data_IF_219632051311
#
_entry.id   IF_219632051311
#
_cell.length_a   1.000
_cell.length_b   1.000
_cell.length_c   1.000
_cell.angle_alpha   90.00
_cell.angle_beta   90.00
_cell.angle_gamma   90.00
#
_symmetry.space_group_name_H-M   'P 1'
#
loop_
_entity.id
_entity.type
_entity.pdbx_description
1 polymer ?
#
# COMPACT_ATOMS: atom_id res chain seq x y z
N UNK A 1 -59.11 -70.71 24.75
CA UNK A 1 -60.25 -71.21 25.55
C UNK A 1 -60.66 -72.30 25.18
N UNK A 2 -61.13 -72.31 24.02
CA UNK A 2 -61.98 -72.94 23.03
C UNK A 2 -61.22 -74.69 22.86
N UNK A 3 -59.85 -75.04 23.12
CA UNK A 3 -59.32 -76.56 22.45
C UNK A 3 -59.35 -77.00 24.25
N UNK A 4 -59.01 -76.40 25.41
CA UNK A 4 -58.95 -77.31 26.43
C UNK A 4 -60.66 -77.85 26.55
N UNK A 5 -61.38 -77.47 26.42
CA UNK A 5 -62.81 -77.94 26.71
C UNK A 5 -62.69 -79.24 25.16
N UNK A 6 -62.58 -78.95 24.71
CA UNK A 6 -62.71 -79.86 23.35
C UNK A 6 -61.74 -80.90 23.83
N UNK A 7 -60.88 -81.32 24.19
CA UNK A 7 -60.02 -82.55 24.02
C UNK A 7 -60.54 -82.57 25.84
N UNK A 8 -61.42 -82.51 26.85
CA UNK A 8 -61.80 -82.79 28.15
C UNK A 8 -62.97 -83.30 27.73
N UNK A 9 -64.01 -83.07 26.73
CA UNK A 9 -65.50 -83.30 26.30
C UNK A 9 -64.76 -85.02 25.19
N UNK A 10 -63.41 -85.00 24.59
CA UNK A 10 -63.03 -86.15 24.42
C UNK A 10 -62.42 -87.12 24.93
N UNK A 11 -61.99 -87.24 25.96
CA UNK A 11 -61.93 -87.67 27.78
C UNK A 11 -62.49 -88.04 28.20
N UNK A 12 -63.33 -87.73 28.75
CA UNK A 12 -65.44 -87.97 29.16
C UNK A 12 -65.48 -89.21 28.27
N UNK A 13 -65.54 -89.60 26.75
CA UNK A 13 -66.10 -89.88 26.33
C UNK A 13 -65.12 -91.51 25.72
N UNK A 14 -64.22 -91.34 26.01
CA UNK A 14 -63.25 -92.25 26.51
C UNK A 14 -63.71 -93.17 27.59
N UNK A 15 -63.52 -92.75 28.89
CA UNK A 15 -64.34 -93.06 30.07
C UNK A 15 -65.64 -94.12 30.36
N UNK A 16 -66.31 -93.31 29.26
CA UNK A 16 -67.50 -94.35 29.22
C UNK A 16 -67.66 -95.53 28.38
N UNK A 17 -67.06 -95.78 27.15
CA UNK A 17 -67.15 -96.81 26.07
C UNK A 17 -65.61 -97.68 26.66
N UNK A 18 -65.19 -97.77 27.73
CA UNK A 18 -64.25 -99.16 28.16
C UNK A 18 -64.88 -99.66 29.52
N UNK A 19 -66.34 -99.82 29.40
CA UNK A 19 -66.23 -100.48 30.72
C UNK A 19 -67.46 -102.42 30.02
N UNK A 20 -66.58 -102.66 28.72
CA UNK A 20 -66.89 -104.08 28.50
C UNK A 20 -65.63 -105.30 28.73
N UNK A 21 -64.86 -104.61 29.62
CA UNK A 21 -63.69 -106.04 29.11
C UNK A 21 -63.13 -105.97 31.06
N UNK A 22 -64.19 -106.76 31.20
CA UNK A 22 -64.02 -107.13 32.85
C UNK A 22 -63.40 -108.85 32.54
N UNK A 23 -61.81 -108.73 32.39
CA UNK A 23 -61.62 -110.00 32.66
C UNK A 23 -59.88 -109.47 32.94
N UNK A 24 -59.54 -108.17 33.05
CA UNK A 24 -57.87 -108.06 33.34
C UNK A 24 -58.11 -106.41 34.06
N UNK A 25 -57.72 -106.37 35.22
CA UNK A 25 -57.77 -104.55 36.10
C UNK A 25 -56.53 -104.60 36.22
N UNK A 26 -55.29 -105.39 35.67
CA UNK A 26 -54.06 -104.94 36.01
C UNK A 26 -53.89 -104.21 34.26
N UNK A 27 -54.60 -104.46 33.74
CA UNK A 27 -54.69 -103.89 32.19
C UNK A 27 -55.16 -102.69 32.28
N UNK A 28 -56.26 -102.34 32.67
CA UNK A 28 -56.80 -101.29 32.78
C UNK A 28 -56.47 -100.13 33.71
N UNK A 29 -55.49 -100.44 34.52
CA UNK A 29 -54.41 -99.95 35.70
C UNK A 29 -53.43 -99.72 34.95
N UNK A 30 -52.62 -100.75 34.41
CA UNK A 30 -51.94 -100.31 33.34
C UNK A 30 -51.92 -99.00 32.08
N UNK A 31 -52.90 -99.00 31.37
CA UNK A 31 -53.21 -98.26 30.65
C UNK A 31 -53.07 -96.63 31.11
N UNK A 32 -54.08 -96.68 32.29
CA UNK A 32 -54.27 -95.18 32.98
C UNK A 32 -53.15 -95.19 33.70
N UNK A 33 -51.93 -95.80 33.60
CA UNK A 33 -51.04 -95.63 34.40
C UNK A 33 -50.20 -95.13 33.57
N UNK A 34 -50.10 -95.89 32.29
CA UNK A 34 -49.41 -94.99 31.21
C UNK A 34 -49.55 -93.77 30.63
N UNK A 35 -50.63 -93.70 30.13
CA UNK A 35 -51.73 -92.41 30.07
C UNK A 35 -51.26 -90.96 30.98
N UNK A 36 -51.26 -91.43 32.39
CA UNK A 36 -50.98 -90.47 33.16
C UNK A 36 -49.32 -89.74 33.22
N UNK A 37 -48.43 -90.94 32.52
CA UNK A 37 -47.41 -90.90 32.65
C UNK A 37 -47.15 -90.06 31.38
N UNK A 38 -47.86 -90.72 30.32
CA UNK A 38 -47.34 -89.37 28.55
C UNK A 38 -47.97 -88.44 29.25
N UNK A 39 -49.09 -87.70 29.66
CA UNK A 39 -49.95 -86.47 30.11
C UNK A 39 -48.73 -85.79 31.04
N UNK A 40 -48.23 -86.43 32.14
CA UNK A 40 -47.00 -86.17 32.90
C UNK A 40 -46.00 -85.30 32.15
N UNK A 41 -45.36 -86.25 31.16
CA UNK A 41 -44.39 -86.08 30.13
C UNK A 41 -44.86 -84.52 29.18
N UNK A 42 -46.47 -84.60 29.09
CA UNK A 42 -46.53 -83.76 28.47
C UNK A 42 -46.85 -82.08 28.48
N UNK A 43 -46.88 -82.43 30.13
CA UNK A 43 -47.10 -81.20 30.55
C UNK A 43 -45.58 -80.84 31.56
N UNK A 44 -44.73 -81.67 31.57
CA UNK A 44 -43.18 -81.40 31.56
C UNK A 44 -42.90 -80.38 30.82
N UNK A 45 -43.01 -81.20 29.19
CA UNK A 45 -42.18 -80.60 28.01
C UNK A 45 -43.19 -79.22 27.67
N UNK A 46 -44.26 -78.86 27.93
CA UNK A 46 -44.66 -77.52 27.44
C UNK A 46 -44.28 -76.94 29.13
N UNK A 47 -43.75 -76.94 30.54
CA UNK A 47 -43.49 -76.42 31.16
C UNK A 47 -41.71 -76.05 30.70
N UNK A 48 -41.40 -77.11 30.33
CA UNK A 48 -39.98 -76.60 30.09
C UNK A 48 -40.05 -75.39 28.87
N UNK A 49 -40.64 -76.06 27.87
CA UNK A 49 -40.94 -74.66 26.80
C UNK A 49 -41.00 -73.54 26.89
N UNK A 50 -42.32 -73.23 27.95
CA UNK A 50 -42.59 -72.03 28.82
C UNK A 50 -41.57 -71.63 29.40
N UNK A 51 -41.41 -72.03 30.20
CA UNK A 51 -39.59 -71.66 31.11
C UNK A 51 -38.57 -71.38 30.44
N UNK A 52 -38.12 -71.72 29.22
CA UNK A 52 -37.40 -71.46 28.08
C UNK A 52 -37.69 -70.20 27.68
N UNK A 53 -38.52 -70.39 26.63
CA UNK A 53 -39.50 -68.89 26.10
C UNK A 53 -39.68 -67.63 26.76
N UNK A 54 -39.93 -68.06 27.96
CA UNK A 54 -39.84 -66.63 29.05
C UNK A 54 -38.45 -65.91 29.57
N UNK A 55 -37.59 -67.06 29.69
CA UNK A 55 -36.22 -66.64 29.99
C UNK A 55 -35.31 -65.81 28.55
N UNK A 56 -35.85 -66.37 27.19
CA UNK A 56 -35.57 -65.67 25.96
C UNK A 56 -36.15 -64.10 26.30
N UNK A 57 -37.60 -64.52 26.37
CA UNK A 57 -37.89 -63.17 26.18
C UNK A 57 -38.19 -62.07 27.53
N UNK A 58 -37.82 -62.58 28.84
CA UNK A 58 -37.06 -61.10 29.51
C UNK A 58 -35.29 -61.07 29.14
N UNK A 59 -34.68 -61.44 28.61
CA UNK A 59 -33.50 -61.89 27.66
C UNK A 59 -33.87 -60.41 26.43
N UNK A 60 -34.18 -60.64 25.84
CA UNK A 60 -34.45 -59.88 25.18
C UNK A 60 -35.51 -58.35 25.12
N UNK A 61 -36.27 -58.39 26.33
CA UNK A 61 -36.68 -57.30 26.68
C UNK A 61 -35.63 -56.70 27.95
N UNK A 62 -34.61 -57.21 28.16
CA UNK A 62 -33.88 -56.21 28.70
C UNK A 62 -32.53 -55.90 27.64
N UNK A 63 -32.43 -56.48 26.75
CA UNK A 63 -31.76 -55.95 25.86
C UNK A 63 -32.29 -54.29 24.97
N UNK A 64 -33.64 -54.89 25.03
CA UNK A 64 -34.33 -53.39 24.04
C UNK A 64 -34.53 -52.42 25.47
N UNK A 65 -34.59 -52.60 26.55
CA UNK A 65 -34.50 -51.48 27.72
C UNK A 65 -33.10 -50.88 27.54
N UNK A 66 -32.18 -51.82 27.31
CA UNK A 66 -30.51 -51.14 27.51
C UNK A 66 -30.28 -50.18 26.23
N UNK A 67 -31.10 -50.86 24.86
CA UNK A 67 -31.12 -49.85 23.59
C UNK A 67 -31.62 -48.65 23.79
N UNK A 68 -32.91 -48.80 24.28
CA UNK A 68 -33.41 -47.50 24.64
C UNK A 68 -33.16 -46.70 25.21
N UNK A 69 -32.53 -46.70 26.58
CA UNK A 69 -31.48 -46.40 27.23
C UNK A 69 -30.40 -45.41 26.37
N UNK A 70 -29.35 -46.68 25.75
CA UNK A 70 -28.14 -46.05 25.04
C UNK A 70 -28.92 -44.87 24.06
N UNK A 71 -29.88 -45.42 23.50
CA UNK A 71 -30.13 -44.53 22.02
C UNK A 71 -30.84 -42.58 23.20
N UNK A 72 -31.51 -42.84 24.09
CA UNK A 72 -31.63 -41.62 24.80
C UNK A 72 -30.73 -40.91 25.50
N UNK A 73 -29.23 -41.65 26.04
CA UNK A 73 -28.06 -40.67 25.82
C UNK A 73 -27.33 -40.39 24.81
N UNK A 74 -27.33 -40.75 24.08
CA UNK A 74 -26.80 -40.26 22.43
C UNK A 74 -27.76 -39.10 21.55
N UNK A 75 -29.02 -39.54 22.40
CA UNK A 75 -29.63 -37.86 21.38
C UNK A 75 -29.26 -36.95 22.43
N UNK A 76 -29.12 -37.03 23.77
CA UNK A 76 -29.08 -36.19 24.55
C UNK A 76 -27.29 -35.33 24.26
N UNK A 77 -26.53 -36.16 24.19
CA UNK A 77 -25.50 -35.88 23.62
C UNK A 77 -25.32 -35.35 22.04
N UNK A 78 -25.98 -35.48 21.54
CA UNK A 78 -26.43 -35.00 20.01
C UNK A 78 -26.71 -33.40 20.10
N UNK A 79 -27.89 -33.46 20.97
CA UNK A 79 -28.44 -32.20 21.95
C UNK A 79 -27.32 -31.37 22.45
N UNK A 80 -26.76 -31.24 22.77
CA UNK A 80 -25.35 -31.04 23.66
C UNK A 80 -24.41 -30.67 22.37
N UNK A 81 -23.99 -31.22 21.45
CA UNK A 81 -23.05 -31.12 20.29
C UNK A 81 -23.54 -29.66 19.44
N UNK A 82 -25.43 -30.51 19.22
CA UNK A 82 -25.37 -29.41 18.47
C UNK A 82 -25.76 -27.64 19.24
N UNK A 83 -25.85 -27.54 20.38
CA UNK A 83 -25.60 -26.78 21.21
C UNK A 83 -23.74 -25.73 21.16
N UNK A 84 -22.98 -26.55 21.67
CA UNK A 84 -21.57 -26.04 21.48
C UNK A 84 -21.66 -26.07 19.96
N UNK A 85 -21.83 -26.51 19.00
CA UNK A 85 -21.48 -25.88 16.81
C UNK A 85 -22.43 -24.90 17.45
N UNK A 86 -23.54 -24.93 17.37
CA UNK A 86 -24.12 -23.23 18.01
C UNK A 86 -23.25 -22.31 18.27
N UNK A 87 -23.06 -22.76 19.48
CA UNK A 87 -22.17 -21.50 20.18
C UNK A 87 -21.04 -20.99 19.77
N UNK A 88 -20.28 -22.11 19.34
CA UNK A 88 -18.82 -22.00 18.69
C UNK A 88 -18.79 -21.30 16.89
N UNK A 89 -20.02 -21.37 16.71
CA UNK A 89 -20.51 -20.38 15.10
C UNK A 89 -20.79 -19.20 15.29
N UNK A 90 -21.18 -18.73 16.47
CA UNK A 90 -21.42 -17.17 16.96
C UNK A 90 -20.14 -17.29 17.35
N UNK A 91 -19.59 -17.20 18.04
CA UNK A 91 -18.09 -16.75 18.54
C UNK A 91 -17.34 -16.64 17.12
N UNK A 92 -16.86 -18.07 16.35
CA UNK A 92 -16.40 -17.28 15.29
C UNK A 92 -16.80 -16.29 14.39
N UNK A 93 -18.13 -16.30 14.28
CA UNK A 93 -18.64 -14.83 13.34
C UNK A 93 -18.16 -13.61 14.21
N UNK A 94 -18.63 -13.47 15.54
CA UNK A 94 -17.88 -12.04 16.59
C UNK A 94 -16.69 -12.06 16.33
N UNK A 95 -15.74 -13.23 16.00
CA UNK A 95 -14.41 -13.12 15.92
C UNK A 95 -13.77 -12.34 14.31
N UNK A 96 -14.49 -13.42 13.66
CA UNK A 96 -14.13 -12.25 12.27
C UNK A 96 -14.66 -10.87 12.27
N UNK A 97 -15.42 -10.54 12.64
CA UNK A 97 -16.14 -9.68 12.46
C UNK A 97 -15.04 -8.79 13.04
N UNK A 98 -15.05 -8.60 14.49
CA UNK A 98 -13.48 -7.93 15.46
C UNK A 98 -12.31 -7.94 14.53
N UNK A 99 -11.91 -9.14 13.99
CA UNK A 99 -11.21 -9.12 13.42
C UNK A 99 -10.83 -8.32 11.87
N UNK A 100 -11.86 -7.77 11.08
CA UNK A 100 -12.26 -7.26 10.08
C UNK A 100 -12.00 -5.59 10.49
N UNK A 101 -13.19 -5.56 12.10
CA UNK A 101 -12.75 -4.02 12.43
C UNK A 101 -11.09 -3.64 12.96
N UNK A 102 -10.55 -4.78 13.59
CA UNK A 102 -8.68 -4.15 13.40
C UNK A 102 -8.10 -4.08 12.49
N UNK A 103 -8.46 -4.55 10.97
CA UNK A 103 -8.20 -4.49 10.06
C UNK A 103 -8.43 -3.65 9.30
N UNK A 104 -9.47 -2.63 8.85
CA UNK A 104 -10.12 -1.59 8.73
C UNK A 104 -8.94 -0.36 9.36
N UNK A 105 -9.07 -0.25 11.12
CA UNK A 105 -8.69 1.07 11.54
C UNK A 105 -6.93 0.53 11.23
N UNK A 106 -6.13 -0.60 11.35
CA UNK A 106 -5.09 -0.59 10.92
C UNK A 106 -4.57 -0.06 9.23
N UNK A 107 -5.47 -0.30 8.21
CA UNK A 107 -5.12 0.23 6.94
C UNK A 107 -5.21 1.71 7.01
N UNK A 108 -6.40 2.16 7.81
CA UNK A 108 -6.73 3.64 8.11
C UNK A 108 -5.60 4.49 8.65
N UNK A 109 -4.80 3.99 9.64
CA UNK A 109 -3.74 4.46 10.56
C UNK A 109 -2.98 4.05 9.30
N UNK A 110 -2.36 3.16 8.70
CA UNK A 110 -1.18 3.11 8.11
C UNK A 110 -1.42 3.87 6.92
N UNK A 111 -2.51 4.42 6.11
CA UNK A 111 -2.57 4.98 5.46
C UNK A 111 -2.98 6.72 5.90
N UNK A 112 -2.74 6.87 7.26
CA UNK A 112 -2.94 8.50 7.81
C UNK A 112 -1.18 8.41 7.58
N UNK A 113 -0.95 7.28 8.22
CA UNK A 113 0.75 7.53 8.69
C UNK A 113 1.52 7.60 7.46
N UNK A 114 1.38 7.19 6.09
CA UNK A 114 1.44 7.38 4.89
C UNK A 114 1.39 9.40 4.19
N UNK A 115 0.25 9.93 4.94
CA UNK A 115 0.19 11.47 4.70
C UNK A 115 0.95 12.05 5.15
N UNK A 116 0.79 11.34 6.74
CA UNK A 116 2.09 12.59 7.33
C UNK A 116 3.27 12.15 7.12
N UNK A 117 4.04 10.86 7.00
CA UNK A 117 4.85 10.77 6.46
C UNK A 117 5.13 11.96 4.59
N UNK A 118 4.47 12.06 3.85
CA UNK A 118 5.07 12.50 3.15
C UNK A 118 4.78 14.52 3.00
N UNK A 119 3.37 14.55 4.05
CA UNK A 119 3.63 16.37 4.69
C UNK A 119 5.17 16.41 5.33
N UNK A 120 5.69 15.85 6.20
CA UNK A 120 6.62 15.87 6.70
C UNK A 120 8.15 15.84 5.39
N UNK A 121 8.11 15.15 4.47
CA UNK A 121 8.95 15.04 3.41
C UNK A 121 8.87 16.66 2.61
N UNK A 122 7.84 16.86 2.22
CA UNK A 122 7.47 18.14 1.87
C UNK A 122 8.04 19.73 2.35
N UNK A 123 7.45 19.38 3.98
CA UNK A 123 8.18 20.21 4.74
C UNK A 123 9.81 20.83 4.67
N UNK A 124 10.27 18.89 4.91
CA UNK A 124 11.41 18.88 4.64
C UNK A 124 12.19 19.46 3.70
N UNK A 125 11.52 19.25 2.51
CA UNK A 125 12.28 19.90 1.40
C UNK A 125 12.12 21.56 1.14
N UNK A 126 10.62 21.95 1.69
CA UNK A 126 10.69 23.64 1.52
C UNK A 126 11.80 24.19 2.58
N UNK A 127 11.86 23.75 3.88
CA UNK A 127 12.72 24.27 4.60
C UNK A 127 14.14 24.40 3.72
N UNK A 128 15.10 23.66 3.28
CA UNK A 128 16.34 23.14 2.40
C UNK A 128 16.16 23.94 1.58
N UNK A 129 15.17 24.32 0.73
CA UNK A 129 15.10 25.57 -0.20
C UNK A 129 15.54 26.49 0.68
N UNK A 130 14.22 27.07 1.60
CA UNK A 130 14.72 27.98 2.57
C UNK A 130 16.37 28.28 3.30
N UNK A 131 16.95 27.31 3.83
CA UNK A 131 17.98 27.44 4.71
C UNK A 131 18.93 27.68 2.91
N UNK A 132 19.12 27.58 1.51
CA UNK A 132 19.98 27.58 0.78
C UNK A 132 19.42 29.12 0.58
N UNK A 133 18.45 29.42 0.57
CA UNK A 133 17.97 30.70 0.49
C UNK A 133 18.31 31.85 1.14
N UNK A 134 18.37 31.66 2.60
CA UNK A 134 19.37 32.53 3.88
C UNK A 134 20.56 32.71 3.56
N UNK A 135 21.56 31.38 3.34
CA UNK A 135 22.67 30.89 3.35
C UNK A 135 23.51 31.77 1.76
N UNK A 136 22.47 32.20 0.84
CA UNK A 136 22.73 33.02 -0.25
C UNK A 136 22.83 34.33 -0.04
N UNK A 137 21.87 34.55 0.77
CA UNK A 137 21.90 36.50 1.21
C UNK A 137 22.45 36.76 1.94
N UNK A 138 23.19 35.72 3.10
CA UNK A 138 24.13 35.77 4.04
C UNK A 138 25.28 35.83 3.35
N UNK A 139 25.94 35.46 2.29
CA UNK A 139 27.14 35.25 1.77
C UNK A 139 27.31 36.05 0.74
N UNK A 140 26.26 36.75 0.23
CA UNK A 140 26.19 38.00 -0.61
C UNK A 140 26.39 39.18 -0.07
N UNK A 141 25.69 39.24 1.25
CA UNK A 141 26.19 40.21 2.29
C UNK A 141 27.39 40.64 3.00
N UNK A 142 28.36 39.50 3.06
CA UNK A 142 29.85 39.27 3.12
C UNK A 142 30.45 39.31 1.74
N UNK A 143 29.93 39.56 0.68
CA UNK A 143 30.68 39.91 -0.54
C UNK A 143 31.27 38.36 -1.19
N UNK A 144 31.38 37.64 -0.52
CA UNK A 144 32.07 35.87 -1.37
C UNK A 144 31.03 34.92 -2.33
N UNK A 145 31.51 36.08 -2.81
CA UNK A 145 30.36 35.26 -4.43
C UNK A 145 30.72 33.90 -4.35
N UNK A 146 31.96 33.44 -4.45
CA UNK A 146 32.63 32.70 -4.95
C UNK A 146 31.36 31.25 -3.89
N UNK A 147 31.38 31.85 -3.05
CA UNK A 147 30.52 31.06 -1.98
C UNK A 147 28.77 30.89 -2.49
N UNK A 148 28.43 32.35 -2.81
CA UNK A 148 26.87 32.09 -3.38
C UNK A 148 27.09 31.49 -4.32
N UNK A 149 28.06 31.82 -5.16
CA UNK A 149 27.95 30.53 -6.49
C UNK A 149 28.17 29.24 -6.06
N UNK A 150 28.50 28.44 -5.54
CA UNK A 150 28.61 27.37 -4.87
C UNK A 150 27.15 27.14 -4.29
N UNK A 151 26.66 27.69 -3.41
CA UNK A 151 25.00 27.66 -2.56
C UNK A 151 24.63 27.51 -3.72
N UNK A 152 24.10 28.01 -4.40
CA UNK A 152 23.42 28.81 -5.91
C UNK A 152 23.64 27.43 -7.13
N UNK A 153 24.74 26.96 -6.86
CA UNK A 153 24.76 25.38 -7.78
C UNK A 153 23.95 24.45 -6.67
N UNK A 154 24.09 24.17 -5.79
CA UNK A 154 22.91 23.48 -4.76
C UNK A 154 21.81 23.55 -4.75
N UNK A 155 21.32 24.12 -5.03
CA UNK A 155 20.21 25.06 -5.27
C UNK A 155 19.69 24.72 -6.11
N UNK A 156 20.19 24.97 -7.50
CA UNK A 156 19.86 24.53 -8.54
C UNK A 156 20.00 23.14 -9.13
N UNK A 157 20.73 22.01 -8.76
CA UNK A 157 20.39 20.96 -9.11
C UNK A 157 19.13 20.50 -7.68
N UNK A 158 18.84 20.68 -6.67
CA UNK A 158 17.96 20.54 -6.20
C UNK A 158 16.57 20.71 -6.75
N UNK A 159 16.72 22.19 -7.59
CA UNK A 159 15.40 22.53 -8.39
C UNK A 159 15.25 21.42 -9.13
N UNK A 160 16.37 20.71 -9.99
CA UNK A 160 16.16 19.73 -10.20
C UNK A 160 15.71 18.26 -9.90
N UNK A 161 15.92 18.07 -8.92
CA UNK A 161 15.44 17.10 -8.04
C UNK A 161 14.18 17.31 -8.05
N UNK A 162 13.48 18.49 -7.48
CA UNK A 162 11.91 18.80 -7.36
C UNK A 162 10.94 18.58 -8.57
N UNK A 163 11.95 18.95 -9.27
CA UNK A 163 11.07 19.08 -10.72
C UNK A 163 10.30 17.70 -11.43
N UNK A 164 11.11 17.05 -11.10
CA UNK A 164 10.54 15.28 -11.34
C UNK A 164 9.55 14.93 -10.39
N UNK A 165 9.30 15.24 -9.00
CA UNK A 165 7.78 14.96 -8.10
C UNK A 165 6.37 15.43 -8.86
N UNK A 166 5.31 15.02 -8.26
CA UNK A 166 3.99 15.50 -8.29
C UNK A 166 3.91 16.72 -7.47
N UNK A 167 4.50 17.28 -6.93
CA UNK A 167 4.04 18.42 -6.30
C UNK A 167 3.92 19.46 -6.94
N UNK A 168 3.16 19.99 -7.22
CA UNK A 168 3.07 21.86 -8.67
C UNK A 168 3.57 22.57 -7.40
N UNK A 169 2.85 22.72 -6.42
CA UNK A 169 3.36 24.10 -5.90
C UNK A 169 4.79 24.02 -5.14
N UNK A 170 5.37 22.97 -5.08
CA UNK A 170 7.43 22.59 -4.34
C UNK A 170 7.61 22.94 -5.90
N UNK A 171 7.08 22.36 -7.20
CA UNK A 171 8.36 22.69 -8.08
C UNK A 171 7.87 24.25 -8.61
N UNK A 172 7.16 24.75 -8.19
CA UNK A 172 7.05 26.16 -9.06
C UNK A 172 7.55 27.20 -8.25
N UNK A 173 7.50 26.91 -6.55
CA UNK A 173 8.44 27.38 -5.80
C UNK A 173 9.83 27.31 -6.01
N UNK A 174 9.91 26.53 -6.15
CA UNK A 174 11.91 26.05 -6.08
C UNK A 174 12.27 26.42 -7.86
N UNK A 175 11.63 26.63 -8.34
CA UNK A 175 11.80 27.35 -9.83
C UNK A 175 11.98 28.92 -9.39
N UNK A 176 10.75 29.26 -9.27
CA UNK A 176 10.79 31.06 -9.17
C UNK A 176 11.69 31.32 -8.06
N UNK A 177 12.00 30.27 -6.59
CA UNK A 177 13.46 30.80 -6.17
C UNK A 177 14.79 30.50 -6.52
N UNK A 178 14.79 29.58 -7.39
CA UNK A 178 16.40 29.81 -8.65
C UNK A 178 16.49 31.06 -8.99
N UNK A 179 15.32 31.11 -10.07
CA UNK A 179 14.82 32.13 -10.56
C UNK A 179 15.42 33.79 -10.18
N UNK A 180 14.58 33.96 -9.14
CA UNK A 180 15.19 34.66 -7.88
C UNK A 180 16.87 34.95 -7.79
N UNK A 181 16.86 34.48 -7.45
CA UNK A 181 18.54 34.01 -7.08
C UNK A 181 19.48 34.29 -7.96
N UNK A 182 19.33 33.50 -9.43
CA UNK A 182 20.18 33.68 -10.54
C UNK A 182 20.17 35.29 -10.97
N UNK A 183 18.84 36.14 -11.12
CA UNK A 183 18.71 37.75 -11.21
C UNK A 183 19.29 38.42 -10.24
N UNK A 184 19.62 37.71 -9.08
CA UNK A 184 20.34 38.53 -7.72
C UNK A 184 21.60 38.36 -8.25
N UNK A 185 22.32 37.24 -8.63
CA UNK A 185 23.51 37.05 -8.97
C UNK A 185 23.97 37.86 -10.18
N UNK A 186 23.29 37.57 -11.15
CA UNK A 186 23.33 37.64 -12.48
C UNK A 186 23.88 39.66 -12.22
N UNK A 187 22.88 40.80 -11.61
CA UNK A 187 23.26 41.68 -11.11
C UNK A 187 24.24 42.24 -10.40
N UNK A 188 24.97 41.48 -10.05
CA UNK A 188 25.84 41.83 -8.86
C UNK A 188 27.28 41.41 -10.09
N UNK A 189 26.85 40.42 -10.73
CA UNK A 189 28.44 40.19 -11.17
C UNK A 189 28.22 40.93 -12.77
N UNK A 190 27.19 41.61 -13.29
CA UNK A 190 26.92 42.26 -13.97
C UNK A 190 27.87 43.59 -13.76
N UNK A 191 27.34 44.21 -12.15
CA UNK A 191 28.37 45.33 -12.09
C UNK A 191 29.93 45.47 -11.83
N UNK A 192 29.78 44.40 -11.42
CA UNK A 192 31.55 43.55 -11.22
C UNK A 192 32.17 43.43 -12.48
N UNK A 193 31.31 42.94 -13.63
CA UNK A 193 31.95 43.26 -14.82
C UNK A 193 31.90 44.62 -15.60
N UNK A 194 31.01 45.46 -15.70
CA UNK A 194 30.82 47.04 -15.71
C UNK A 194 32.26 47.58 -15.30
N UNK A 195 32.57 47.62 -14.12
CA UNK A 195 33.80 48.13 -13.33
C UNK A 195 34.75 47.47 -14.28
N UNK A 196 35.61 46.10 -14.15
CA UNK A 196 36.34 46.32 -14.79
C UNK A 196 36.38 46.50 -16.33
N UNK A 197 35.36 46.28 -17.04
CA UNK A 197 35.35 46.63 -18.24
C UNK A 197 35.72 48.21 -18.30
N UNK A 198 35.42 49.17 -17.68
CA UNK A 198 35.35 50.35 -17.43
C UNK A 198 36.82 50.67 -17.68
N UNK A 199 37.87 50.03 -16.12
CA UNK A 199 39.15 50.45 -15.66
C UNK A 199 39.91 49.83 -17.07
N UNK A 200 39.83 48.46 -17.96
CA UNK A 200 40.78 48.08 -19.33
C UNK A 200 39.78 49.38 -20.03
N UNK A 201 38.97 50.21 -20.26
CA UNK A 201 38.31 50.84 -21.01
C UNK A 201 37.99 50.42 -22.03
N UNK A 202 37.44 49.13 -22.00
CA UNK A 202 36.15 48.45 -23.31
C UNK A 202 34.41 48.97 -23.02
N UNK A 203 34.82 49.06 -24.48
CA UNK A 203 35.35 48.75 -25.55
C UNK A 203 36.05 49.75 -26.34
N UNK A 204 37.27 49.80 -27.29
CA UNK A 204 38.34 50.87 -27.46
C UNK A 204 37.70 50.79 -28.94
N UNK A 205 36.66 52.05 -28.80
CA UNK A 205 35.88 52.37 -30.13
C UNK A 205 36.88 53.44 -30.18
N UNK A 206 37.80 54.39 -29.89
CA UNK A 206 38.06 55.59 -30.46
C UNK A 206 39.47 55.98 -30.13
N UNK A 207 39.89 54.51 -29.49
CA UNK A 207 41.76 54.57 -29.53
C UNK A 207 41.85 53.84 -30.16
N UNK A 208 43.55 53.94 -30.94
CA UNK A 208 43.71 52.96 -31.49
C UNK A 208 44.99 51.98 -29.97
N UNK A 209 44.76 50.58 -30.51
CA UNK A 209 45.35 50.09 -29.34
C UNK A 209 46.88 50.50 -29.36
N UNK A 210 47.37 51.35 -28.13
CA UNK A 210 48.25 52.26 -27.43
C UNK A 210 49.06 51.57 -26.15
N UNK A 211 50.38 51.19 -26.45
CA UNK A 211 50.77 50.72 -25.02
C UNK A 211 50.60 50.74 -23.58
N UNK A 212 49.44 51.81 -23.31
CA UNK A 212 48.89 52.48 -22.26
C UNK A 212 47.59 51.31 -22.21
N UNK A 213 46.80 50.90 -23.27
CA UNK A 213 45.72 49.93 -23.35
C UNK A 213 46.21 48.68 -23.04
N UNK A 214 47.40 48.26 -23.21
CA UNK A 214 47.81 46.88 -23.31
C UNK A 214 48.41 46.71 -22.01
N UNK A 215 49.02 47.75 -21.27
CA UNK A 215 49.44 47.84 -20.09
C UNK A 215 47.89 47.50 -18.71
N UNK A 216 46.95 48.36 -18.91
CA UNK A 216 45.74 48.13 -18.18
C UNK A 216 45.53 47.05 -18.76
N UNK A 217 44.95 46.37 -19.53
CA UNK A 217 44.71 45.04 -19.59
C UNK A 217 45.56 43.82 -19.29
N UNK A 218 46.79 43.90 -19.23
CA UNK A 218 47.89 43.22 -18.88
C UNK A 218 47.89 43.05 -17.19
N UNK A 219 47.51 43.96 -16.50
CA UNK A 219 47.45 44.64 -15.12
C UNK A 219 46.45 44.54 -14.62
N UNK A 220 44.74 44.25 -15.36
CA UNK A 220 43.34 43.74 -15.04
C UNK A 220 43.33 42.41 -15.40
N UNK A 221 44.39 41.37 -16.11
CA UNK A 221 44.54 39.96 -16.69
C UNK A 221 43.63 39.22 -15.75
N UNK A 222 44.30 39.04 -14.72
CA UNK A 222 43.76 38.04 -13.64
C UNK A 222 42.16 38.56 -12.78
N UNK A 223 41.91 39.81 -12.82
CA UNK A 223 40.64 40.24 -12.02
C UNK A 223 39.75 40.03 -13.06
N UNK A 224 39.78 39.93 -14.57
CA UNK A 224 39.03 39.96 -15.58
C UNK A 224 38.70 38.71 -16.19
N UNK A 225 40.08 37.55 -15.68
CA UNK A 225 39.69 36.03 -15.62
C UNK A 225 38.65 35.88 -14.53
N UNK A 226 38.78 36.24 -13.28
CA UNK A 226 38.07 35.58 -12.35
C UNK A 226 36.80 36.36 -12.28
N UNK A 227 36.51 37.66 -12.84
CA UNK A 227 34.83 37.85 -13.11
C UNK A 227 34.21 37.38 -13.94
N UNK A 228 34.94 36.64 -15.42
CA UNK A 228 34.45 36.18 -16.55
C UNK A 228 34.57 34.64 -15.68
N UNK A 229 34.80 34.05 -14.66
CA UNK A 229 34.63 32.54 -14.15
C UNK A 229 33.60 32.68 -13.25
N UNK A 230 33.38 33.63 -12.95
CA UNK A 230 31.91 33.76 -12.34
C UNK A 230 30.99 33.79 -12.95
N UNK A 231 31.10 34.69 -14.06
CA UNK A 231 29.83 34.33 -15.24
C UNK A 231 29.88 33.08 -15.76
N UNK A 232 30.73 31.98 -16.10
CA UNK A 232 30.84 31.23 -16.52
C UNK A 232 30.15 30.03 -15.71
N UNK A 233 30.09 29.92 -14.53
CA UNK A 233 30.22 29.49 -12.97
C UNK A 233 28.53 29.33 -12.61
N UNK A 234 27.72 31.27 -13.26
CA UNK A 234 26.61 31.43 -12.96
C UNK A 234 26.10 30.76 -14.38
N UNK A 235 25.24 29.39 -14.00
CA UNK A 235 24.40 28.90 -15.03
C UNK A 235 22.69 29.09 -14.50
N UNK A 236 21.95 29.28 -15.37
CA UNK A 236 20.92 28.66 -15.16
C UNK A 236 20.09 27.22 -15.84
N UNK A 237 19.46 26.33 -15.24
CA UNK A 237 19.21 24.87 -15.26
C UNK A 237 18.56 24.84 -16.60
N UNK A 238 18.72 23.60 -17.11
CA UNK A 238 17.84 23.59 -18.37
C UNK A 238 16.71 23.54 -18.54
N UNK A 239 16.27 23.06 -17.49
CA UNK A 239 14.74 22.59 -17.28
C UNK A 239 14.02 24.15 -17.13
N UNK A 240 14.61 25.14 -16.71
CA UNK A 240 14.14 26.25 -16.50
C UNK A 240 14.27 27.23 -17.92
N UNK A 241 12.54 27.17 -18.33
CA UNK A 241 12.77 28.43 -19.20
C UNK A 241 12.66 29.73 -19.02
N UNK A 242 13.68 30.06 -18.73
CA UNK A 242 13.57 31.83 -18.52
C UNK A 242 13.12 32.93 -19.18
N UNK A 243 12.22 33.50 -19.88
CA UNK A 243 12.01 34.46 -20.67
C UNK A 243 12.37 35.47 -20.60
N UNK A 244 13.80 35.22 -20.67
CA UNK A 244 14.97 36.05 -20.05
C UNK A 244 14.93 37.17 -20.88
N UNK A 245 15.21 38.68 -20.83
CA UNK A 245 15.20 39.65 -21.98
C UNK A 245 16.79 39.54 -22.97
N UNK A 246 16.99 38.04 -23.02
CA UNK A 246 17.82 37.34 -23.37
C UNK A 246 16.97 37.37 -25.46
N UNK A 247 16.14 37.29 -25.03
CA UNK A 247 15.31 37.20 -26.37
C UNK A 247 15.48 38.41 -27.20
N UNK A 248 16.07 39.58 -26.80
CA UNK A 248 16.16 40.54 -27.69
C UNK A 248 17.93 40.40 -28.69
N UNK A 249 18.61 39.93 -28.36
CA UNK A 249 20.15 39.84 -28.90
C UNK A 249 19.74 38.06 -29.43
N UNK A 250 18.64 38.00 -30.29
CA UNK A 250 18.98 36.53 -31.12
C UNK A 250 19.81 36.88 -32.04
N UNK A 251 20.89 36.05 -32.38
CA UNK A 251 21.53 36.02 -33.22
C UNK A 251 20.78 35.10 -34.66
N UNK A 252 20.92 35.08 -35.64
CA UNK A 252 20.32 34.42 -36.69
C UNK A 252 20.85 32.86 -36.37
N UNK A 253 19.52 31.83 -36.61
CA UNK A 253 19.63 30.81 -35.92
C UNK A 253 19.17 30.11 -34.83
N UNK A 254 18.80 30.68 -33.78
CA UNK A 254 18.29 30.25 -32.37
C UNK A 254 18.71 29.49 -31.47
N UNK A 255 19.96 30.32 -30.90
CA UNK A 255 20.04 29.83 -29.19
C UNK A 255 20.28 31.69 -28.68
N UNK A 256 19.81 31.55 -27.58
CA UNK A 256 20.57 32.58 -27.16
C UNK A 256 22.11 33.31 -26.81
N UNK A 257 22.05 34.17 -26.74
CA UNK A 257 23.65 34.56 -26.75
C UNK A 257 24.44 33.90 -25.84
N UNK A 258 25.75 33.37 -25.41
CA UNK A 258 26.11 33.15 -24.22
C UNK A 258 26.19 34.74 -22.90
N UNK A 259 25.96 34.77 -21.76
CA UNK A 259 26.03 35.84 -21.09
C UNK A 259 27.12 36.93 -21.09
N UNK A 260 28.44 36.29 -20.86
CA UNK A 260 29.35 36.77 -21.08
C UNK A 260 29.53 37.55 -22.22
N UNK A 261 29.15 36.96 -23.44
CA UNK A 261 29.28 37.39 -24.85
C UNK A 261 28.24 38.54 -24.68
N UNK A 262 26.50 38.86 -23.72
CA UNK A 262 25.96 39.35 -23.71
C UNK A 262 26.36 40.85 -22.74
N UNK A 263 27.23 40.64 -22.10
CA UNK A 263 28.09 41.17 -21.41
C UNK A 263 28.58 42.45 -21.96
N UNK A 264 29.85 41.61 -22.48
CA UNK A 264 30.97 42.30 -23.34
C UNK A 264 30.31 43.14 -24.41
N UNK A 265 28.97 42.80 -25.89
CA UNK A 265 28.16 43.44 -26.50
C UNK A 265 27.74 44.58 -25.78
N UNK A 266 27.54 44.81 -24.57
CA UNK A 266 26.66 46.02 -23.93
C UNK A 266 27.04 47.18 -24.42
N UNK A 267 28.50 47.80 -24.33
CA UNK A 267 28.72 48.82 -24.59
C UNK A 267 28.49 48.92 -25.75
N UNK A 268 28.80 48.08 -26.80
CA UNK A 268 28.95 48.02 -28.27
C UNK A 268 27.38 48.91 -28.71
N UNK A 269 26.18 47.79 -27.93
CA UNK A 269 24.88 47.99 -28.22
C UNK A 269 24.79 49.35 -27.77
N UNK A 270 24.92 49.99 -26.88
CA UNK A 270 24.89 51.28 -26.66
C UNK A 270 25.53 52.62 -27.24
N UNK A 271 26.36 52.05 -28.09
CA UNK A 271 26.48 53.23 -28.72
C UNK A 271 26.62 53.02 -30.34
N UNK A 272 25.76 52.16 -30.71
CA UNK A 272 25.50 51.30 -32.09
C UNK A 272 24.23 52.29 -31.61
N UNK A 273 23.48 52.36 -30.66
CA UNK A 273 21.92 52.83 -30.58
C UNK A 273 22.13 54.43 -30.62
N UNK A 274 23.38 54.50 -29.83
CA UNK A 274 23.87 56.23 -29.99
C UNK A 274 23.90 56.34 -31.50
N UNK A 275 24.59 56.19 -31.86
CA UNK A 275 25.02 56.65 -33.54
C UNK A 275 24.02 56.35 -34.51
N UNK A 276 23.57 55.15 -34.69
CA UNK A 276 22.34 54.57 -35.70
C UNK A 276 21.11 55.38 -35.57
N UNK A 277 20.29 55.49 -34.01
CA UNK A 277 18.80 56.15 -33.21
C UNK A 277 19.16 57.09 -32.72
N UNK A 278 20.04 57.53 -32.87
CA UNK A 278 20.53 59.28 -31.98
C UNK A 278 19.42 60.38 -32.96
N UNK A 279 19.36 61.47 -32.16
CA UNK A 279 18.91 63.07 -32.99
C UNK A 279 19.83 63.05 -33.64
N UNK A 280 21.09 62.53 -34.06
CA UNK A 280 21.91 63.35 -35.53
C UNK A 280 21.45 62.04 -36.11
N UNK A 281 20.83 61.75 -37.67
CA UNK A 281 21.05 61.30 -38.40
C UNK A 281 22.11 60.88 -39.20
N UNK A 282 23.04 59.89 -38.96
CA UNK A 282 24.16 59.51 -39.35
C UNK A 282 23.99 58.24 -40.49
N UNK A 283 22.83 57.74 -40.64
CA UNK A 283 22.33 56.44 -41.43
C UNK A 283 21.93 57.14 -42.84
N UNK A 284 23.48 57.30 -43.42
CA UNK A 284 23.15 57.56 -44.95
C UNK A 284 22.95 56.04 -45.45
N UNK A 285 22.21 55.80 -46.65
CA UNK A 285 21.76 54.32 -46.98
C UNK A 285 23.15 53.95 -47.93
N UNK A 286 23.74 54.98 -48.10
CA UNK A 286 25.38 54.60 -48.76
C UNK A 286 26.12 53.45 -48.30
N UNK A 287 25.68 53.89 -46.81
CA UNK A 287 27.09 53.00 -45.91
C UNK A 287 26.47 51.91 -45.46
N UNK A 288 25.79 51.15 -45.62
CA UNK A 288 25.27 50.16 -45.43
C UNK A 288 24.63 49.38 -46.78
N UNK A 289 25.74 48.74 -47.14
CA UNK A 289 26.91 47.99 -48.08
C UNK A 289 27.52 47.01 -47.97
#
# INVERSE_FOLDING_TARGET
MSDFWTQLIQYTNVIENETSDIDNPEHLLSKLLTHAEHEQELLEAQFNLISTTTKETLSIVSQLQNGISMAKKLLEQHEQLRMQERKLAIEMKSHENKAELIAQEFRTTVKRLNNTARIIDYLHCLETLLKYSSALETSLSTESLDESLSIYSKLAHLTGLVLDTSTEHLRSYSVNLTLYWYEQLKTVIDSRMEKILNIIEFPYVHKLPSSHLSELFDTNRDKLKEELNYVLKLRLPNHIKHDDVQARLRFIGWKPIPLFIQMLLKGFIIRFNFHFYGKQKTNDRRKVI
#
